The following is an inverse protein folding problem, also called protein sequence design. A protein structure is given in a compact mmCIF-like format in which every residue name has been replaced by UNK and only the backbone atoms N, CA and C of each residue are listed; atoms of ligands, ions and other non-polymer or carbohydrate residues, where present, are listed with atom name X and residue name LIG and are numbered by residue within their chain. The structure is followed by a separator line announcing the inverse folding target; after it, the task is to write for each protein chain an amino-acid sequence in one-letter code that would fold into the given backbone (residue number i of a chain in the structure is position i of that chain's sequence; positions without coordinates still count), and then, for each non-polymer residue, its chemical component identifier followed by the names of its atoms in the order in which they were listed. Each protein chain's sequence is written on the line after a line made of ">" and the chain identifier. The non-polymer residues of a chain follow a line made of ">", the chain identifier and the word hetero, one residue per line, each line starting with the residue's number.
data_IF_126370021335
#
_entry.id   IF_126370021335
#
_cell.length_a   1.000
_cell.length_b   1.000
_cell.length_c   1.000
_cell.angle_alpha   90.00
_cell.angle_beta   90.00
_cell.angle_gamma   90.00
#
_symmetry.space_group_name_H-M   'P 1'
#
loop_
_entity.id
_entity.type
_entity.pdbx_description
1 polymer ?
#
# COMPACT_ATOMS: atom_id res chain seq x y z
N UNK A 1 40.52 38.13 18.64
CA UNK A 1 40.52 36.75 19.13
C UNK A 1 39.04 36.19 19.24
N UNK A 2 38.17 36.80 20.12
CA UNK A 2 36.91 37.10 20.53
C UNK A 2 35.97 36.82 18.98
N UNK A 3 36.06 37.08 18.05
CA UNK A 3 35.24 37.03 17.16
C UNK A 3 35.15 35.75 16.36
N UNK A 4 36.29 34.79 16.50
CA UNK A 4 36.07 33.34 15.87
C UNK A 4 35.86 33.12 16.95
N UNK A 5 35.71 32.73 18.22
CA UNK A 5 34.77 32.27 19.18
C UNK A 5 33.23 32.48 18.94
N UNK A 6 32.51 33.56 18.18
CA UNK A 6 31.36 33.66 18.20
C UNK A 6 31.07 32.86 16.92
N UNK A 7 32.07 32.90 15.76
CA UNK A 7 31.93 32.10 14.47
C UNK A 7 31.61 30.85 14.89
N UNK A 8 32.38 30.25 16.01
CA UNK A 8 32.62 28.52 15.91
C UNK A 8 31.19 28.67 17.01
N UNK A 9 30.52 29.27 17.75
CA UNK A 9 29.70 29.43 18.46
C UNK A 9 28.41 29.35 17.62
N UNK A 10 28.18 30.37 16.95
CA UNK A 10 26.86 30.69 16.11
C UNK A 10 26.85 29.29 14.76
N UNK A 11 27.59 28.54 14.38
CA UNK A 11 27.70 27.78 13.44
C UNK A 11 27.38 26.31 14.27
N UNK A 12 27.69 26.23 15.44
CA UNK A 12 26.99 25.54 16.05
C UNK A 12 25.99 24.92 16.63
N UNK A 13 24.85 26.31 16.65
CA UNK A 13 23.46 26.38 16.35
C UNK A 13 22.93 26.32 15.74
N UNK A 14 23.64 26.49 13.89
CA UNK A 14 22.81 26.18 12.69
C UNK A 14 23.27 24.80 12.23
N UNK A 15 24.48 24.28 12.61
CA UNK A 15 24.83 22.64 12.63
C UNK A 15 23.65 21.50 13.73
N UNK A 16 23.23 22.25 14.26
CA UNK A 16 22.26 21.30 15.24
C UNK A 16 21.16 21.10 14.52
N UNK A 17 20.71 19.64 14.57
CA UNK A 17 19.37 19.01 13.55
C UNK A 17 18.32 19.74 14.33
N UNK A 18 17.24 20.90 14.05
CA UNK A 18 16.45 21.17 14.57
C UNK A 18 15.97 20.00 15.32
N UNK A 19 14.80 20.58 15.99
CA UNK A 19 13.79 19.39 16.55
C UNK A 19 12.77 18.84 14.67
N UNK A 20 12.96 20.41 14.21
CA UNK A 20 12.05 19.69 12.89
C UNK A 20 12.79 18.72 11.64
N UNK A 21 13.90 18.56 11.52
CA UNK A 21 14.92 17.88 10.88
C UNK A 21 14.77 16.10 11.28
N UNK A 22 14.51 15.96 12.58
CA UNK A 22 14.34 14.65 13.27
C UNK A 22 12.25 14.14 12.60
N UNK A 23 11.63 15.16 13.17
CA UNK A 23 10.57 14.84 12.72
C UNK A 23 9.92 14.37 11.01
N UNK A 24 10.35 15.53 10.18
CA UNK A 24 10.50 15.04 8.58
C UNK A 24 11.15 13.94 8.26
N UNK A 25 12.53 13.70 8.70
CA UNK A 25 12.69 11.93 8.61
C UNK A 25 11.88 11.01 9.10
N UNK A 26 11.61 11.02 10.32
CA UNK A 26 10.55 10.15 11.06
C UNK A 26 9.29 9.98 9.67
N UNK A 27 8.80 10.91 9.84
CA UNK A 27 7.17 10.96 9.29
C UNK A 27 7.78 10.41 7.68
N UNK A 28 8.95 10.97 6.53
CA UNK A 28 9.11 10.36 4.95
C UNK A 28 9.60 8.90 5.00
N UNK A 29 10.33 8.24 6.61
CA UNK A 29 10.55 6.89 6.20
C UNK A 29 9.12 6.30 6.93
N UNK A 30 8.00 6.79 7.24
CA UNK A 30 6.88 6.06 8.08
C UNK A 30 5.96 5.92 6.71
N UNK A 31 6.04 6.96 5.93
CA UNK A 31 5.13 7.10 4.08
C UNK A 31 5.80 6.20 3.60
N UNK A 32 7.05 6.11 3.32
CA UNK A 32 7.71 4.96 2.71
C UNK A 32 7.53 3.99 2.93
N UNK A 33 7.52 2.99 4.22
CA UNK A 33 7.15 2.00 4.88
C UNK A 33 5.59 1.91 4.32
N UNK A 34 4.74 2.58 4.28
CA UNK A 34 3.41 2.01 4.24
C UNK A 34 3.46 2.54 2.65
N UNK A 35 3.74 3.29 1.84
CA UNK A 35 3.94 2.97 0.15
C UNK A 35 4.43 1.64 -0.16
N UNK A 36 5.33 1.02 0.75
CA UNK A 36 6.37 -0.24 0.47
C UNK A 36 5.26 -1.12 0.65
N UNK A 37 4.26 -0.94 1.89
CA UNK A 37 3.58 -2.32 2.51
C UNK A 37 1.95 -2.28 1.10
N UNK A 38 1.94 -1.05 1.43
CA UNK A 38 0.79 -0.92 0.19
C UNK A 38 0.81 -1.87 -1.37
N UNK A 39 2.15 -1.40 -1.78
CA UNK A 39 2.56 -1.92 -3.14
C UNK A 39 2.27 -3.54 -2.88
N UNK A 40 3.12 -3.72 -1.98
CA UNK A 40 3.13 -5.20 -1.71
C UNK A 40 1.84 -6.15 -1.28
N UNK A 41 0.93 -5.41 -0.53
CA UNK A 41 -0.29 -6.19 -0.41
C UNK A 41 -1.03 -6.43 -1.57
N UNK A 42 -0.85 -4.75 -2.73
CA UNK A 42 -1.46 -4.90 -3.77
C UNK A 42 -1.15 -6.04 -4.80
N UNK A 43 0.19 -5.99 -5.13
CA UNK A 43 0.60 -6.93 -5.43
C UNK A 43 0.12 -8.82 -5.42
N UNK A 44 0.15 -8.68 -4.44
CA UNK A 44 -0.26 -9.82 -3.59
C UNK A 44 -1.64 -10.37 -3.78
N UNK A 45 -2.23 -9.46 -3.33
CA UNK A 45 -4.06 -9.41 -3.51
C UNK A 45 -4.47 -9.94 -4.93
N UNK A 46 -3.45 -8.91 -6.26
CA UNK A 46 -3.71 -9.25 -7.56
C UNK A 46 -3.43 -10.65 -7.98
N UNK A 47 -1.92 -11.19 -7.52
CA UNK A 47 -1.54 -12.31 -7.96
C UNK A 47 -2.72 -13.75 -7.07
N UNK A 48 -3.54 -13.45 -6.12
CA UNK A 48 -4.24 -14.49 -5.15
C UNK A 48 -5.55 -14.28 -6.17
N UNK A 49 -5.82 -12.66 -6.56
CA UNK A 49 -7.84 -12.87 -7.54
C UNK A 49 -7.35 -14.24 -8.48
N UNK A 50 -5.74 -13.62 -9.01
CA UNK A 50 -5.34 -14.70 -10.32
C UNK A 50 -5.28 -16.14 -10.37
N UNK A 51 -4.58 -16.76 -9.07
CA UNK A 51 -5.00 -17.59 -8.94
C UNK A 51 -5.97 -18.43 -8.09
N UNK A 52 -7.09 -17.45 -8.08
CA UNK A 52 -8.11 -18.11 -7.34
C UNK A 52 -9.52 -17.86 -8.35
N UNK A 53 -9.01 -17.11 -9.82
CA UNK A 53 -9.55 -17.72 -11.17
C UNK A 53 -8.79 -18.85 -11.64
N UNK A 54 -8.20 -18.99 -11.71
CA UNK A 54 -7.19 -19.92 -12.23
C UNK A 54 -7.65 -21.49 -11.78
N UNK A 55 -8.39 -21.48 -10.13
CA UNK A 55 -8.78 -22.50 -9.38
C UNK A 55 -10.48 -22.75 -9.78
N UNK A 56 -11.09 -21.30 -9.52
CA UNK A 56 -12.65 -21.39 -10.24
C UNK A 56 -12.52 -22.06 -11.49
N UNK A 57 -11.69 -22.07 -12.78
CA UNK A 57 -11.87 -22.82 -13.98
C UNK A 57 -11.81 -23.87 -13.87
N UNK A 58 -10.31 -24.14 -13.03
CA UNK A 58 -10.10 -25.78 -12.43
C UNK A 58 -11.66 -26.62 -12.36
N UNK A 59 -12.07 -25.42 -11.40
CA UNK A 59 -13.40 -26.58 -10.29
C UNK A 59 -14.30 -26.58 -11.19
N UNK A 60 -14.54 -25.53 -12.70
CA UNK A 60 -15.53 -25.51 -13.15
C UNK A 60 -15.83 -26.85 -14.14
N UNK A 61 -14.03 -27.07 -14.64
CA UNK A 61 -13.89 -27.90 -15.51
C UNK A 61 -13.70 -29.03 -14.64
N UNK A 62 -13.63 -29.79 -13.61
CA UNK A 62 -13.52 -30.59 -12.76
C UNK A 62 -15.50 -30.80 -12.04
N UNK A 63 -16.42 -30.00 -12.88
CA UNK A 63 -17.73 -29.96 -12.04
C UNK A 63 -18.27 -30.63 -13.82
N UNK A 64 -18.03 -30.53 -14.97
CA UNK A 64 -18.51 -30.60 -15.94
C UNK A 64 -18.21 -32.16 -15.97
N UNK A 65 -16.83 -32.69 -15.69
CA UNK A 65 -15.94 -33.62 -15.72
C UNK A 65 -16.21 -34.76 -15.13
N UNK A 66 -16.36 -34.81 -13.44
CA UNK A 66 -16.86 -35.41 -12.54
C UNK A 66 -17.81 -35.35 -11.68
N UNK A 67 -18.98 -34.19 -11.84
CA UNK A 67 -19.69 -33.94 -11.28
C UNK A 67 -19.73 -33.55 -9.47
N UNK A 68 -18.19 -33.30 -9.31
CA UNK A 68 -17.68 -32.91 -8.00
C UNK A 68 -17.90 -31.77 -7.65
N UNK A 69 -18.39 -30.96 -6.87
CA UNK A 69 -18.96 -29.61 -6.53
C UNK A 69 -18.19 -29.20 -5.56
N UNK A 70 -16.99 -29.94 -4.87
CA UNK A 70 -16.71 -30.24 -3.48
C UNK A 70 -15.32 -28.50 -4.11
N UNK A 71 -15.02 -28.78 -5.16
CA UNK A 71 -14.27 -27.27 -5.22
C UNK A 71 -14.57 -25.75 -5.35
N UNK A 72 -16.13 -25.75 -6.26
CA UNK A 72 -16.90 -25.22 -5.97
C UNK A 72 -17.38 -24.40 -4.86
N UNK A 73 -18.12 -25.56 -3.81
CA UNK A 73 -18.66 -24.97 -2.50
C UNK A 73 -17.35 -24.83 -1.49
N UNK A 74 -15.79 -25.04 -1.99
CA UNK A 74 -14.84 -24.35 -1.41
C UNK A 74 -14.69 -23.14 -1.38
N UNK A 75 -15.03 -22.82 -2.74
CA UNK A 75 -14.92 -21.28 -3.68
C UNK A 75 -16.01 -20.45 -3.32
N UNK A 76 -17.11 -20.66 -2.90
CA UNK A 76 -18.03 -19.61 -2.69
C UNK A 76 -17.79 -18.79 -1.35
N UNK A 77 -17.28 -19.85 0.09
CA UNK A 77 -16.87 -18.73 1.18
C UNK A 77 -15.82 -18.05 1.07
N UNK A 78 -15.11 -18.21 -0.11
CA UNK A 78 -13.81 -17.82 -0.29
C UNK A 78 -13.82 -15.84 -0.84
N UNK A 79 -15.00 -16.47 -1.90
CA UNK A 79 -15.14 -15.16 -2.67
C UNK A 79 -15.58 -13.70 -1.57
N UNK A 80 -16.64 -14.50 -0.63
CA UNK A 80 -16.93 -13.51 0.41
C UNK A 80 -16.14 -12.85 1.46
N UNK A 81 -15.43 -13.68 2.16
CA UNK A 81 -14.54 -13.62 3.21
C UNK A 81 -13.16 -12.88 2.83
N UNK A 82 -12.54 -13.05 1.24
CA UNK A 82 -11.30 -12.79 0.67
C UNK A 82 -11.45 -11.69 -0.51
N UNK A 83 -12.64 -11.73 -1.23
CA UNK A 83 -12.65 -11.30 -2.30
C UNK A 83 -13.36 -9.75 -2.20
N UNK A 84 -13.82 -9.67 -1.01
CA UNK A 84 -14.80 -8.23 -0.20
C UNK A 84 -13.77 -7.30 0.31
N UNK A 85 -12.83 -7.48 1.29
CA UNK A 85 -11.95 -6.58 1.62
C UNK A 85 -10.86 -6.90 0.65
N UNK A 86 -10.20 -7.48 -0.13
CA UNK A 86 -9.55 -7.21 -1.41
C UNK A 86 -9.94 -6.01 -2.18
N UNK A 87 -11.43 -6.30 -2.73
CA UNK A 87 -11.90 -5.01 -3.49
C UNK A 87 -11.65 -3.86 -3.16
N UNK A 88 -12.39 -3.74 -1.26
CA UNK A 88 -12.34 -2.54 -0.37
C UNK A 88 -10.96 -1.83 -0.36
N UNK A 89 -9.92 -2.94 -0.58
CA UNK A 89 -8.41 -1.98 -0.11
C UNK A 89 -7.89 -1.49 -1.87
N UNK A 90 -8.37 -2.31 -3.04
CA UNK A 90 -8.17 -1.89 -4.38
C UNK A 90 -9.27 -0.76 -4.44
N UNK A 91 -10.36 -0.51 -4.19
CA UNK A 91 -11.08 0.82 -4.13
C UNK A 91 -10.51 1.84 -3.80
N UNK A 92 -10.05 1.43 -2.24
CA UNK A 92 -9.39 2.90 -1.42
C UNK A 92 -7.89 3.25 -1.94
N UNK A 93 -7.53 2.79 -2.72
CA UNK A 93 -6.25 2.45 -3.29
C UNK A 93 -6.47 3.69 -4.11
N UNK A 94 -7.18 2.80 -5.39
CA UNK A 94 -7.82 3.82 -6.03
C UNK A 94 -8.39 5.09 -6.21
N UNK A 95 -9.12 5.26 -5.05
CA UNK A 95 -9.82 6.47 -4.74
C UNK A 95 -9.21 7.14 -4.46
N UNK A 96 -7.83 6.92 -3.17
CA UNK A 96 -6.69 7.87 -2.80
C UNK A 96 -6.33 8.43 -4.09
N UNK A 97 -5.44 7.73 -4.88
CA UNK A 97 -5.23 8.11 -6.01
C UNK A 97 -5.69 9.12 -7.20
N UNK A 98 -7.09 8.48 -7.20
CA UNK A 98 -7.79 9.66 -8.06
C UNK A 98 -8.07 11.36 -7.12
N UNK A 99 -8.52 10.87 -5.96
CA UNK A 99 -8.59 12.24 -5.00
C UNK A 99 -7.22 13.13 -5.31
N UNK A 100 -6.09 12.41 -5.03
CA UNK A 100 -4.61 13.33 -5.09
C UNK A 100 -4.67 14.09 -6.41
N UNK A 101 -4.74 13.19 -7.84
CA UNK A 101 -4.89 13.64 -8.82
C UNK A 101 -5.62 15.10 -9.33
N UNK A 102 -6.86 14.73 -8.63
CA UNK A 102 -8.15 15.59 -9.19
C UNK A 102 -7.59 17.27 -7.73
N UNK A 103 -7.39 17.16 -6.57
CA UNK A 103 -6.79 17.99 -5.93
C UNK A 103 -5.61 18.84 -6.09
N UNK A 104 -4.64 18.27 -7.48
CA UNK A 104 -3.51 18.41 -7.94
C UNK A 104 -3.88 19.10 -9.13
N UNK A 105 -4.58 18.59 -10.26
CA UNK A 105 -5.20 19.43 -11.06
C UNK A 105 -6.13 20.68 -10.91
N UNK A 106 -6.84 20.90 -9.70
CA UNK A 106 -8.06 21.89 -9.43
C UNK A 106 -7.00 22.88 -8.97
N UNK A 107 -5.57 22.99 -8.38
CA UNK A 107 -5.05 23.74 -7.87
C UNK A 107 -4.19 24.69 -8.62
N UNK A 108 -4.01 24.52 -10.10
CA UNK A 108 -3.41 25.10 -11.09
C UNK A 108 -4.11 25.55 -12.36
#
# INVERSE_FOLDING_TARGET
>A
MERYKQLDAQRQITDMPGPSSREEEKDISAMAQVKDLLDKVLIVDFFFVCAALAWLVAGVGAQTSLQNSALLDAWYPLWQWVFQPAIGVLMLGALTSGAVGWLQKNSS
#
